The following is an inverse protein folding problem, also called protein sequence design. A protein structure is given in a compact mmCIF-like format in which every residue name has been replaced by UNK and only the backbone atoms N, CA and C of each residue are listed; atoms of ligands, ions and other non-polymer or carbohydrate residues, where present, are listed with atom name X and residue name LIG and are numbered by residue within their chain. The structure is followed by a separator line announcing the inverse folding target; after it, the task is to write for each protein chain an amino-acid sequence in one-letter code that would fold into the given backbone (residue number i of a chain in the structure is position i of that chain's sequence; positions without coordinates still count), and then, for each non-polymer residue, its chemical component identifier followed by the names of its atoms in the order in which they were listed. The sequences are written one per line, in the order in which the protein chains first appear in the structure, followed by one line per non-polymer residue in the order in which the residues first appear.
data_IF_367769471788
#
_entry.id   IF_367769471788
#
_cell.length_a   1.000
_cell.length_b   1.000
_cell.length_c   1.000
_cell.angle_alpha   90.00
_cell.angle_beta   90.00
_cell.angle_gamma   90.00
#
_symmetry.space_group_name_H-M   'P 1'
#
loop_
_entity.id
_entity.type
_entity.pdbx_description
1 polymer ?
#
# COMPACT_ATOMS: atom_id res chain seq x y z
N UNK A 1 -0.53 -18.06 -3.73
CA UNK A 1 -0.68 -16.62 -3.32
C UNK A 1 0.52 -15.94 -3.68
N UNK A 2 0.33 -15.07 -4.18
CA UNK A 2 0.95 -14.15 -4.90
C UNK A 2 1.69 -12.93 -3.36
N UNK A 3 2.66 -12.44 -3.09
CA UNK A 3 3.31 -11.51 -2.34
C UNK A 3 3.85 -10.32 -2.67
N UNK A 4 3.65 -8.87 -2.30
CA UNK A 4 4.53 -7.93 -3.08
C UNK A 4 5.17 -7.17 -2.21
N UNK A 5 6.14 -7.06 -1.86
CA UNK A 5 6.90 -6.16 -0.70
C UNK A 5 7.22 -5.00 -0.73
N UNK A 6 7.42 -4.42 0.37
CA UNK A 6 8.08 -3.28 0.31
C UNK A 6 8.34 -2.59 1.68
N UNK A 7 9.42 -2.13 2.17
CA UNK A 7 10.11 -1.16 2.96
C UNK A 7 9.94 -0.24 3.35
N UNK A 8 8.73 0.22 4.00
CA UNK A 8 8.31 1.74 4.36
C UNK A 8 9.52 2.36 4.96
N UNK A 9 10.09 1.66 5.45
CA UNK A 9 10.96 2.62 6.91
C UNK A 9 10.14 3.00 8.04
N UNK A 10 10.47 4.40 8.94
CA UNK A 10 9.91 4.76 9.80
C UNK A 10 8.14 5.69 9.08
N UNK A 11 7.16 5.71 10.21
CA UNK A 11 5.81 6.14 9.43
C UNK A 11 6.46 7.81 9.33
N UNK A 12 5.94 8.48 8.37
CA UNK A 12 6.07 10.03 8.68
C UNK A 12 4.93 10.27 8.18
N UNK A 13 3.48 11.03 9.21
CA UNK A 13 2.58 11.69 9.38
C UNK A 13 2.58 12.77 7.76
N UNK A 14 1.64 12.94 6.77
CA UNK A 14 1.62 14.05 6.19
C UNK A 14 2.15 13.83 4.45
N UNK A 15 3.08 12.69 4.59
CA UNK A 15 4.00 12.06 3.31
C UNK A 15 3.69 10.70 2.75
N UNK A 16 2.70 11.17 1.49
CA UNK A 16 2.23 9.53 0.45
C UNK A 16 3.18 9.21 0.11
N UNK A 17 3.33 7.94 -0.41
CA UNK A 17 4.26 7.64 -1.21
C UNK A 17 3.44 6.24 -2.17
N UNK A 18 3.55 6.51 -3.43
CA UNK A 18 3.83 6.59 -4.49
C UNK A 18 4.96 5.11 -4.61
N UNK A 19 4.21 3.71 -4.77
CA UNK A 19 4.89 2.27 -5.27
C UNK A 19 4.53 1.95 -6.32
N UNK A 20 5.59 1.28 -6.89
CA UNK A 20 5.20 0.30 -8.06
C UNK A 20 5.94 -1.23 -7.82
N UNK A 21 5.03 -1.72 -8.48
CA UNK A 21 5.44 -3.14 -8.93
C UNK A 21 5.33 -4.19 -9.95
N UNK A 22 6.31 -4.58 -10.38
CA UNK A 22 6.64 -5.21 -11.68
C UNK A 22 5.75 -6.60 -11.45
N UNK A 23 4.56 -6.50 -12.20
CA UNK A 23 3.97 -7.85 -12.13
C UNK A 23 4.06 -9.05 -13.78
N UNK A 24 5.33 -8.53 -14.17
CA UNK A 24 5.31 -9.39 -15.64
C UNK A 24 5.79 -10.56 -15.57
N UNK A 25 6.17 -10.66 -14.85
CA UNK A 25 6.96 -12.24 -14.50
C UNK A 25 6.04 -13.08 -13.44
N UNK A 26 4.06 -12.34 -12.96
CA UNK A 26 2.90 -13.28 -12.47
C UNK A 26 2.51 -14.13 -13.81
N UNK A 27 1.79 -14.80 -13.49
CA UNK A 27 0.65 -15.67 -14.68
C UNK A 27 0.28 -14.36 -15.15
N UNK A 28 -0.24 -14.76 -16.84
CA UNK A 28 -0.98 -13.78 -17.32
C UNK A 28 -2.72 -14.05 -16.84
N UNK A 29 -2.99 -14.96 -16.59
CA UNK A 29 -4.37 -15.62 -16.03
C UNK A 29 -4.47 -15.10 -15.13
N UNK A 30 -5.57 -14.36 -14.68
CA UNK A 30 -6.22 -13.85 -13.44
C UNK A 30 -7.05 -15.26 -12.39
N UNK A 31 -7.48 -15.87 -13.55
CA UNK A 31 -8.05 -17.07 -12.85
C UNK A 31 -7.10 -17.93 -12.25
N UNK A 32 -5.93 -17.65 -12.02
CA UNK A 32 -4.93 -19.08 -11.40
C UNK A 32 -4.65 -17.85 -10.35
N UNK A 33 -4.82 -17.17 -9.87
CA UNK A 33 -4.55 -15.81 -9.35
C UNK A 33 -5.64 -16.26 -7.55
N UNK A 34 -4.92 -17.02 -7.01
CA UNK A 34 -6.16 -17.10 -5.54
C UNK A 34 -6.12 -16.20 -4.19
N UNK A 35 -5.08 -15.43 -4.18
CA UNK A 35 -4.77 -14.45 -3.34
C UNK A 35 -3.72 -13.44 -3.67
N UNK A 36 -3.46 -11.98 -3.22
CA UNK A 36 -2.86 -11.18 -3.47
C UNK A 36 -2.30 -10.60 -1.92
N UNK A 37 -1.38 -10.13 -1.52
CA UNK A 37 -0.92 -9.59 -0.53
C UNK A 37 -0.22 -8.83 -0.43
N UNK A 38 -0.28 -7.26 -0.36
CA UNK A 38 0.61 -6.29 -0.02
C UNK A 38 1.27 -6.39 1.76
N UNK A 39 2.58 -6.44 1.52
CA UNK A 39 3.24 -6.75 2.86
C UNK A 39 4.37 -4.95 3.03
N UNK A 40 4.24 -4.28 3.47
CA UNK A 40 4.65 -2.83 3.82
C UNK A 40 5.67 -3.34 5.10
N UNK A 41 6.81 -3.05 5.51
CA UNK A 41 7.65 -3.28 6.57
C UNK A 41 7.94 -1.96 6.88
N UNK A 42 7.14 -2.20 8.38
CA UNK A 42 7.40 -0.66 8.94
C UNK A 42 8.60 -0.69 9.82
N UNK A 43 9.44 0.51 10.10
CA UNK A 43 10.54 0.30 11.32
C UNK A 43 10.07 1.25 12.44
N UNK A 44 10.10 0.87 13.31
CA UNK A 44 9.48 1.62 14.81
C UNK A 44 10.24 2.76 14.71
N UNK A 45 9.41 3.97 15.01
CA UNK A 45 10.35 5.51 15.56
C UNK A 45 10.78 5.30 17.13
N UNK A 46 11.71 5.98 17.69
CA UNK A 46 12.15 6.05 18.91
C UNK A 46 11.95 7.39 19.61
N UNK A 47 11.20 7.79 18.88
CA UNK A 47 10.85 9.46 19.43
C UNK A 47 9.29 9.04 20.27
N UNK A 48 9.49 9.77 21.36
CA UNK A 48 8.93 10.40 22.63
C UNK A 48 6.91 9.53 22.64
N UNK A 49 6.23 9.14 21.58
CA UNK A 49 5.17 8.72 21.37
C UNK A 49 4.83 7.30 20.97
N UNK A 50 5.32 6.52 22.04
CA UNK A 50 4.95 5.25 21.43
C UNK A 50 3.81 4.89 21.51
N UNK A 51 2.52 5.22 21.63
CA UNK A 51 1.11 5.08 22.08
C UNK A 51 0.64 5.47 20.76
N UNK A 52 1.08 6.47 19.97
CA UNK A 52 0.33 7.12 18.95
C UNK A 52 0.18 6.29 18.01
N UNK A 53 -1.15 5.65 17.56
CA UNK A 53 -2.44 5.26 16.83
C UNK A 53 -2.24 5.90 15.07
N UNK A 54 -2.19 4.81 14.26
CA UNK A 54 -2.23 5.50 13.08
C UNK A 54 -2.82 4.17 12.13
N UNK A 55 -3.61 4.88 10.69
CA UNK A 55 -4.07 3.35 10.13
C UNK A 55 -3.45 4.08 8.90
N UNK A 56 -2.73 2.73 8.44
CA UNK A 56 -1.99 3.13 6.90
C UNK A 56 -3.20 2.48 5.65
N UNK A 57 -3.27 3.37 4.97
CA UNK A 57 -4.28 3.07 3.98
C UNK A 57 -3.58 2.93 2.57
N UNK A 58 -3.96 1.89 1.37
CA UNK A 58 -3.65 1.67 0.52
C UNK A 58 -4.58 1.70 -0.13
N UNK A 59 -4.46 2.94 -1.21
CA UNK A 59 -4.91 3.61 -2.24
C UNK A 59 -4.35 2.34 -3.93
N UNK A 60 -5.56 2.46 -4.82
CA UNK A 60 -5.09 2.28 -6.11
C UNK A 60 -4.87 3.31 -7.15
N UNK A 61 -3.95 3.29 -7.46
CA UNK A 61 -4.09 4.97 -8.32
C UNK A 61 -4.56 4.76 -9.56
N UNK A 62 -5.51 5.03 -10.00
CA UNK A 62 -6.57 5.02 -11.12
C UNK A 62 -5.94 5.58 -12.52
N UNK A 63 -5.70 6.58 -12.48
CA UNK A 63 -5.47 7.47 -13.21
C UNK A 63 -4.59 8.80 -12.44
N UNK A 64 -3.85 8.95 -13.35
CA UNK A 64 -2.71 10.46 -13.12
C UNK A 64 -2.80 11.27 -14.57
N UNK A 65 -3.21 12.80 -13.76
CA UNK A 65 -3.25 14.02 -14.99
C UNK A 65 -2.15 14.47 -15.28
N UNK A 66 -2.15 15.70 -15.99
CA UNK A 66 -0.46 16.17 -17.11
C UNK A 66 -0.38 16.79 -15.34
N UNK A 67 -0.92 17.41 -14.66
CA UNK A 67 -0.71 18.34 -13.16
C UNK A 67 0.20 16.93 -11.88
N UNK A 68 0.32 15.74 -12.66
CA UNK A 68 0.91 14.94 -11.28
C UNK A 68 -0.57 14.96 -10.84
N UNK A 69 -2.08 14.83 -10.65
CA UNK A 69 -3.26 14.85 -10.20
C UNK A 69 -3.41 13.17 -9.71
N UNK A 70 -3.98 12.68 -9.08
CA UNK A 70 -3.87 11.60 -8.84
C UNK A 70 -5.63 10.82 -8.95
N UNK A 71 -6.06 9.87 -9.84
CA UNK A 71 -7.45 9.69 -9.23
C UNK A 71 -7.01 8.12 -8.18
N UNK A 72 -7.39 8.00 -7.15
CA UNK A 72 -7.29 6.90 -6.32
C UNK A 72 -8.32 6.26 -5.89
N UNK A 73 -8.50 5.17 -5.55
CA UNK A 73 -9.74 4.53 -4.77
C UNK A 73 -9.11 3.17 -3.22
N UNK A 74 -9.52 3.26 -2.02
CA UNK A 74 -9.57 2.52 -1.50
C UNK A 74 -9.52 0.84 -1.30
N UNK A 75 -8.46 0.26 -0.77
CA UNK A 75 -8.51 -0.87 -1.66
C UNK A 75 -8.23 -1.73 -0.09
N UNK A 76 -7.45 -1.34 0.75
CA UNK A 76 -7.09 -2.21 2.07
C UNK A 76 -7.10 -0.77 3.06
N UNK A 77 -6.99 -1.29 4.66
CA UNK A 77 -6.53 -0.21 5.76
C UNK A 77 -5.84 -0.94 6.81
N UNK A 78 -4.82 -0.56 7.77
CA UNK A 78 -4.77 -1.27 8.97
C UNK A 78 -4.30 -0.69 9.47
N UNK A 79 -4.77 -0.79 11.25
CA UNK A 79 -4.36 -0.03 12.36
C UNK A 79 -3.03 -0.16 12.39
N UNK A 80 -1.66 0.55 12.93
CA UNK A 80 -0.99 0.71 13.78
C UNK A 80 -0.28 1.45 14.66
N UNK A 81 0.96 1.35 15.31
CA UNK A 81 1.22 2.23 15.85
C UNK A 81 2.92 3.01 15.55
N UNK A 82 3.06 3.66 15.77
CA UNK A 82 4.52 4.50 15.84
C UNK A 82 5.81 3.83 16.19
N UNK A 83 5.28 2.97 17.22
CA UNK A 83 6.63 2.13 17.69
C UNK A 83 6.31 0.44 17.38
N UNK A 84 5.30 0.41 16.37
CA UNK A 84 5.44 -1.10 16.13
C UNK A 84 6.47 -1.44 14.92
N UNK A 85 6.74 -2.19 15.11
CA UNK A 85 7.80 -3.13 14.21
C UNK A 85 7.40 -4.13 12.85
N UNK A 86 7.64 -4.38 11.99
CA UNK A 86 7.18 -5.54 11.15
C UNK A 86 6.43 -5.31 9.91
N UNK A 87 5.44 -6.43 9.34
CA UNK A 87 5.12 -6.56 8.58
C UNK A 87 3.70 -6.29 8.56
N UNK A 88 2.84 -4.94 8.01
CA UNK A 88 1.68 -4.70 7.93
C UNK A 88 1.04 -5.23 6.63
N UNK A 89 -0.01 -5.97 6.56
CA UNK A 89 -0.43 -7.19 5.11
C UNK A 89 -1.84 -6.51 5.08
N UNK A 90 -1.74 -6.22 3.39
CA UNK A 90 -3.11 -5.91 2.77
C UNK A 90 -3.60 -6.57 1.92
N UNK A 91 -4.39 -6.86 1.53
CA UNK A 91 -5.09 -7.48 0.74
C UNK A 91 -5.49 -6.65 -0.45
N UNK A 92 -4.66 -6.96 -1.24
CA UNK A 92 -4.66 -6.33 -2.62
C UNK A 92 -5.07 -7.44 -3.66
N UNK A 93 -5.73 -8.43 -3.79
CA UNK A 93 -6.62 -9.35 -4.90
C UNK A 93 -6.98 -9.04 -5.66
N UNK A 94 -7.91 -7.92 -5.26
CA UNK A 94 -8.71 -7.41 -6.71
C UNK A 94 -8.25 -6.75 -7.66
N UNK A 95 -6.91 -5.75 -7.05
CA UNK A 95 -6.24 -4.97 -7.44
C UNK A 95 -5.32 -5.87 -8.93
N UNK A 96 -4.59 -6.58 -7.76
CA UNK A 96 -3.70 -7.27 -8.68
C UNK A 96 -4.27 -8.54 -9.40
N UNK A 97 -5.73 -8.36 -9.41
CA UNK A 97 -6.13 -9.43 -10.62
C UNK A 97 -6.76 -8.72 -11.95
N UNK A 98 -7.28 -7.19 -11.52
CA UNK A 98 -7.57 -6.23 -12.66
C UNK A 98 -6.17 -6.16 -13.85
N UNK A 99 -4.78 -6.27 -12.82
CA UNK A 99 -3.33 -5.58 -13.42
C UNK A 99 -2.89 -6.68 -14.22
N UNK A 100 -3.77 -7.95 -13.89
CA UNK A 100 -2.75 -9.13 -14.82
C UNK A 100 -3.95 -9.39 -15.71
N UNK A 101 -4.91 -9.07 -15.72
CA UNK A 101 -6.02 -8.58 -17.13
C UNK A 101 -5.36 -7.59 -18.01
N UNK A 102 -4.82 -6.61 -17.67
CA UNK A 102 -5.20 -5.30 -18.18
C UNK A 102 -3.56 -4.73 -17.85
N UNK A 103 -2.80 -5.30 -17.96
CA UNK A 103 -1.29 -4.77 -17.23
C UNK A 103 -0.42 -2.72 -17.43
N UNK A 104 -1.38 -2.60 -18.42
CA UNK A 104 -1.46 -0.97 -18.69
C UNK A 104 -2.42 0.00 -17.73
N UNK A 105 -2.88 -1.14 -16.70
CA UNK A 105 -3.70 -0.54 -15.93
C UNK A 105 -2.90 -0.35 -14.64
N UNK A 106 -1.72 -0.74 -14.39
CA UNK A 106 -1.36 -0.69 -13.10
C UNK A 106 -0.36 0.41 -13.28
N UNK A 107 -0.85 1.07 -12.08
CA UNK A 107 -0.13 2.69 -11.84
C UNK A 107 -0.06 2.75 -10.27
N UNK A 108 0.20 1.61 -9.87
CA UNK A 108 0.54 1.13 -8.45
C UNK A 108 -0.31 1.94 -7.41
N UNK A 109 0.32 1.72 -6.33
CA UNK A 109 -0.24 1.94 -5.23
C UNK A 109 0.17 3.40 -4.61
N UNK A 110 -0.49 4.10 -3.74
CA UNK A 110 -0.45 5.25 -3.28
C UNK A 110 -0.84 4.59 -1.82
N UNK A 111 0.09 4.88 -0.65
CA UNK A 111 -0.08 4.92 1.05
C UNK A 111 -0.14 6.17 1.33
N UNK A 112 -0.88 6.20 2.34
CA UNK A 112 -1.50 7.07 3.25
C UNK A 112 -1.38 6.67 4.52
N UNK A 113 -1.01 7.86 5.87
CA UNK A 113 -1.00 7.63 6.60
C UNK A 113 -1.91 8.52 7.69
N UNK A 114 -2.71 7.96 8.09
CA UNK A 114 -3.77 8.94 9.19
C UNK A 114 -3.95 8.59 10.68
N UNK A 115 -2.78 9.81 11.72
CA UNK A 115 -3.22 9.48 12.68
C UNK A 115 -4.55 9.73 13.42
N UNK A 116 -4.49 9.10 14.56
CA UNK A 116 -5.91 8.95 15.31
C UNK A 116 -6.24 10.29 16.01
N UNK A 117 -5.32 10.85 16.52
CA UNK A 117 -5.17 11.77 17.46
C UNK A 117 -4.93 12.84 16.82
N UNK A 118 -5.51 14.18 16.79
CA UNK A 118 -5.91 15.29 15.76
C UNK A 118 -4.66 16.25 16.55
N UNK A 119 -4.20 17.05 16.23
CA UNK A 119 -3.02 17.75 17.46
C UNK A 119 -4.29 19.34 17.40
#
# INVERSE_FOLDING_TARGET
STYLEHHLGVLRHGHGRHIWFEVSGAPSDASSLLTAELRLHQAPTHSVEPADLYTVVVHRVNSVDNLGGMQMEQVAAVNTSASAEGWLEFNVTAALASWLGAPADNRGFFITLHPHTQP
#
